data_IF_645919986870
#
_entry.id   IF_645919986870
#
_cell.length_a   1.000
_cell.length_b   1.000
_cell.length_c   1.000
_cell.angle_alpha   90.00
_cell.angle_beta   90.00
_cell.angle_gamma   90.00
#
_symmetry.space_group_name_H-M   'P 1'
#
loop_
_entity.id
_entity.type
_entity.pdbx_description
1 polymer ?
#
# COMPACT_ATOMS: atom_id res chain seq x y z
N UNK A 1 3.68 -18.03 4.29
CA UNK A 1 2.20 -17.63 3.94
C UNK A 1 2.17 -17.12 2.48
N UNK A 2 1.52 -17.15 1.58
CA UNK A 2 1.69 -16.78 0.26
C UNK A 2 2.08 -15.40 0.13
N UNK A 3 0.64 -15.03 0.76
CA UNK A 3 0.51 -13.13 0.95
C UNK A 3 1.67 -12.37 1.11
N UNK A 4 2.81 -12.30 1.77
CA UNK A 4 3.88 -11.77 2.10
C UNK A 4 4.90 -11.86 1.00
N UNK A 5 5.51 -12.51 0.04
CA UNK A 5 6.18 -12.88 -1.16
C UNK A 5 5.22 -12.16 -2.18
N UNK A 6 4.07 -12.12 -2.26
CA UNK A 6 2.71 -11.70 -3.63
C UNK A 6 3.01 -10.00 -3.26
N UNK A 7 3.14 -9.18 -1.96
CA UNK A 7 3.31 -7.86 -1.25
C UNK A 7 4.75 -7.71 -1.58
N UNK A 8 5.61 -8.56 -1.74
CA UNK A 8 7.19 -7.94 -2.13
C UNK A 8 7.22 -8.05 -3.60
N UNK A 9 6.51 -8.75 -4.43
CA UNK A 9 6.62 -8.94 -5.47
C UNK A 9 5.79 -7.80 -6.18
N UNK A 10 4.70 -7.33 -5.66
CA UNK A 10 3.94 -5.99 -6.02
C UNK A 10 4.72 -4.94 -5.96
N UNK A 11 5.48 -4.94 -4.59
CA UNK A 11 6.33 -3.61 -4.57
C UNK A 11 7.53 -3.51 -5.61
N UNK A 12 7.88 -4.51 -5.80
CA UNK A 12 9.24 -4.52 -6.91
C UNK A 12 8.42 -4.15 -8.40
N UNK A 13 7.54 -4.59 -8.85
CA UNK A 13 6.65 -4.22 -9.84
C UNK A 13 6.43 -2.65 -10.27
N UNK A 14 5.61 -2.49 -8.62
CA UNK A 14 5.28 -0.93 -8.77
C UNK A 14 6.48 0.04 -9.10
N UNK A 15 7.76 -0.26 -8.38
CA UNK A 15 8.83 0.30 -8.17
C UNK A 15 9.75 0.37 -10.00
N UNK A 16 9.21 -1.06 -10.62
CA UNK A 16 9.43 -0.89 -11.99
C UNK A 16 8.81 0.38 -12.95
N UNK A 17 7.33 0.34 -12.51
CA UNK A 17 6.25 1.57 -12.91
C UNK A 17 6.93 2.44 -12.80
N UNK A 18 7.78 3.06 -11.92
CA UNK A 18 7.90 4.43 -11.70
C UNK A 18 7.35 4.66 -9.99
N UNK A 19 6.32 3.94 -10.00
CA UNK A 19 5.28 3.97 -8.80
C UNK A 19 5.85 4.07 -7.05
N UNK A 20 5.92 4.95 -6.43
CA UNK A 20 6.45 4.60 -4.37
C UNK A 20 5.79 3.28 -4.09
N UNK A 21 6.63 2.13 -3.70
CA UNK A 21 6.31 0.65 -3.04
C UNK A 21 5.18 1.33 -1.89
N UNK A 22 5.14 2.76 -1.37
CA UNK A 22 5.02 2.66 0.00
C UNK A 22 3.46 3.17 -0.87
N UNK A 23 3.25 2.79 -2.06
CA UNK A 23 1.02 2.86 -2.01
C UNK A 23 0.88 1.65 -1.29
N UNK A 24 1.88 0.68 -1.28
CA UNK A 24 1.23 -0.65 -1.00
C UNK A 24 1.56 -0.78 0.71
N UNK A 25 1.27 -1.32 1.67
CA UNK A 25 1.01 -1.69 2.45
C UNK A 25 0.42 -2.32 3.24
N UNK A 26 0.58 -3.67 4.42
CA UNK A 26 0.17 -4.78 4.83
C UNK A 26 0.00 -4.60 6.24
N UNK A 27 -1.12 -4.22 6.64
CA UNK A 27 -1.56 -4.44 8.06
C UNK A 27 -1.90 -6.18 8.67
N UNK A 28 -1.22 -6.56 9.82
CA UNK A 28 -2.24 -7.86 10.64
C UNK A 28 -3.28 -6.88 11.72
N UNK A 29 -4.59 -7.78 11.20
CA UNK A 29 -5.64 -7.08 12.26
C UNK A 29 -6.32 -8.31 12.92
N UNK A 30 -6.57 -8.97 13.45
CA UNK A 30 -7.09 -10.10 13.79
C UNK A 30 -9.22 -8.78 14.11
N UNK A 31 -10.09 -9.72 14.29
CA UNK A 31 -11.58 -9.33 13.98
C UNK A 31 -11.38 -8.46 15.63
N UNK A 32 -11.01 -8.66 16.42
CA UNK A 32 -10.96 -8.02 18.38
C UNK A 32 -10.04 -6.61 17.99
N UNK A 33 -9.43 -6.09 16.82
CA UNK A 33 -8.12 -5.60 17.05
C UNK A 33 -9.02 -3.88 16.42
N UNK A 34 -10.27 -3.33 16.99
CA UNK A 34 -11.24 -2.38 16.32
C UNK A 34 -9.87 -0.91 16.06
N UNK A 35 -9.02 -0.59 17.30
CA UNK A 35 -8.10 0.65 16.97
C UNK A 35 -6.99 0.15 16.16
N UNK A 36 -6.23 -0.84 16.23
CA UNK A 36 -5.80 -1.05 15.15
C UNK A 36 -6.02 -1.13 14.08
N UNK A 37 -7.10 -1.82 13.50
CA UNK A 37 -8.01 -1.50 12.17
C UNK A 37 -7.71 0.03 12.11
N UNK A 38 -8.48 1.15 12.67
CA UNK A 38 -8.67 2.53 12.84
C UNK A 38 -7.53 3.09 12.38
N UNK A 39 -6.42 2.80 13.16
CA UNK A 39 -5.07 3.46 13.54
C UNK A 39 -4.32 3.41 11.98
N UNK A 40 -4.25 1.25 11.57
CA UNK A 40 -3.99 1.28 10.17
C UNK A 40 -4.85 1.73 8.82
N UNK A 41 -5.52 2.53 8.90
CA UNK A 41 -6.55 3.26 8.08
C UNK A 41 -5.89 4.81 7.96
N UNK A 42 -5.82 5.23 8.96
CA UNK A 42 -5.26 6.37 9.23
C UNK A 42 -4.14 6.67 8.40
N UNK A 43 -2.75 5.59 9.31
CA UNK A 43 -1.44 5.43 8.79
C UNK A 43 -1.46 5.62 7.15
N UNK A 44 -1.87 4.07 6.79
CA UNK A 44 -2.41 4.48 5.11
C UNK A 44 -2.49 5.24 4.51
N UNK A 45 -3.55 6.39 5.00
CA UNK A 45 -4.38 7.57 4.32
C UNK A 45 -3.19 8.78 4.51
N UNK A 46 -2.43 9.05 4.88
CA UNK A 46 -1.87 9.90 5.62
C UNK A 46 0.14 9.79 4.45
N UNK A 47 0.33 8.23 4.07
CA UNK A 47 0.99 7.68 3.83
C UNK A 47 0.64 8.31 1.82
N UNK A 48 -0.38 7.75 1.34
CA UNK A 48 -0.84 7.88 0.21
C UNK A 48 -1.18 9.65 -0.31
N UNK A 49 -1.54 10.32 0.84
CA UNK A 49 -1.91 12.02 0.85
C UNK A 49 -0.26 12.64 0.82
N UNK A 50 0.60 12.43 1.44
CA UNK A 50 2.12 12.49 1.20
C UNK A 50 2.74 12.27 -0.17
N UNK A 51 2.52 11.19 -0.89
CA UNK A 51 3.13 10.56 -2.15
C UNK A 51 2.74 11.88 -3.28
N UNK A 52 3.37 11.46 -4.63
CA UNK A 52 2.81 12.89 -5.46
C UNK A 52 2.07 11.89 -6.22
N UNK A 53 1.36 12.31 -6.60
CA UNK A 53 -0.20 11.24 -7.59
C UNK A 53 0.66 10.56 -8.77
N UNK A 54 -0.04 9.45 -8.67
CA UNK A 54 0.27 9.13 -9.84
C UNK A 54 0.15 9.21 -11.04
N UNK A 55 1.19 8.93 -12.00
CA UNK A 55 0.81 9.58 -13.15
C UNK A 55 -0.13 9.06 -13.81
N UNK A 56 -0.94 9.99 -14.16
CA UNK A 56 -2.10 9.42 -15.33
C UNK A 56 -2.01 9.21 -17.11
N UNK A 57 -1.15 7.62 -16.78
CA UNK A 57 -0.94 6.95 -17.98
C UNK A 57 -2.38 6.65 -18.58
N UNK A 58 -3.38 7.59 -19.38
CA UNK A 58 -3.99 7.36 -20.08
C UNK A 58 -3.86 5.97 -20.81
N UNK A 59 -4.38 5.13 -20.84
CA UNK A 59 -4.15 3.60 -21.82
C UNK A 59 -4.60 4.08 -23.19
N UNK A 60 -3.83 4.40 -23.74
CA UNK A 60 -3.33 4.23 -25.48
C UNK A 60 -3.89 3.42 -25.63
#
# INVERSE_FOLDING_TARGET
MNTYEHILTLKKLLKYEGISEDRVQQYFCSAAEVEKFINSVEDITKKIYSLPPIPKINPK
#
